data_IF_107986918031
#
_entry.id   IF_107986918031
#
_cell.length_a   1.000
_cell.length_b   1.000
_cell.length_c   1.000
_cell.angle_alpha   90.00
_cell.angle_beta   90.00
_cell.angle_gamma   90.00
#
_symmetry.space_group_name_H-M   'P 1'
#
loop_
_entity.id
_entity.type
_entity.pdbx_description
1 polymer ?
#
# COMPACT_ATOMS: atom_id res chain seq x y z
N UNK A 1 -8.00 -15.18 -7.13
CA UNK A 1 -6.53 -14.46 -6.31
C UNK A 1 -6.88 -13.28 -6.29
N UNK A 2 -6.67 -12.46 -5.31
CA UNK A 2 -6.71 -11.19 -4.54
C UNK A 2 -4.96 -10.42 -4.39
N UNK A 3 -4.45 -9.52 -4.69
CA UNK A 3 -3.24 -8.83 -4.97
C UNK A 3 -3.38 -8.11 -3.80
N UNK A 4 -3.05 -7.49 -2.91
CA UNK A 4 -3.10 -6.01 -2.24
C UNK A 4 -1.89 -5.17 -2.23
N UNK A 5 -1.90 -4.34 -2.87
CA UNK A 5 0.00 -3.55 -2.71
C UNK A 5 -0.10 -2.83 -1.42
N UNK A 6 -1.13 -2.37 -0.95
CA UNK A 6 -0.78 -1.75 0.22
C UNK A 6 -1.92 -2.18 1.33
N UNK A 7 -1.77 -1.22 2.76
CA UNK A 7 -3.11 -1.33 3.50
C UNK A 7 -4.38 0.01 3.57
N UNK A 8 -4.22 0.96 2.50
CA UNK A 8 -5.26 1.68 2.34
C UNK A 8 -6.02 1.56 2.21
N UNK A 9 -7.42 1.63 2.74
CA UNK A 9 -8.96 1.39 2.93
C UNK A 9 -9.43 1.36 1.53
N UNK A 10 -9.00 2.19 0.49
CA UNK A 10 -9.33 2.22 -1.05
C UNK A 10 -9.03 0.89 -1.55
N UNK A 11 -7.87 0.12 -0.79
CA UNK A 11 -7.22 -1.08 -2.04
C UNK A 11 -7.60 -2.60 -0.44
N UNK A 12 -7.75 -2.12 0.29
CA UNK A 12 -8.11 -3.43 1.22
C UNK A 12 -9.49 -3.41 1.98
N UNK A 13 -10.08 -2.48 2.10
CA UNK A 13 -11.25 -2.51 2.84
C UNK A 13 -12.75 -3.66 2.33
N UNK A 14 -12.45 -4.13 0.96
CA UNK A 14 -13.63 -5.14 0.64
C UNK A 14 -13.16 -6.05 0.84
N UNK A 15 -11.81 -6.48 0.94
CA UNK A 15 -10.98 -7.67 0.89
C UNK A 15 -12.12 -8.68 1.42
N UNK A 16 -11.93 -8.40 3.00
CA UNK A 16 -12.77 -9.55 3.76
C UNK A 16 -13.93 -9.94 3.37
N UNK A 17 -14.84 -8.92 2.58
CA UNK A 17 -16.61 -8.89 2.23
C UNK A 17 -16.84 -9.51 0.88
N UNK A 18 -15.65 -9.29 0.11
CA UNK A 18 -16.32 -9.61 -1.64
C UNK A 18 -15.41 -11.00 -1.86
N UNK A 19 -14.44 -11.31 -1.12
CA UNK A 19 -13.50 -13.00 -1.71
C UNK A 19 -13.98 -14.01 -1.30
N UNK A 20 -14.65 -14.92 -2.17
CA UNK A 20 -14.93 -15.90 -2.13
C UNK A 20 -13.84 -16.63 -0.49
N UNK A 21 -14.61 -17.70 -0.07
CA UNK A 21 -13.65 -18.58 1.13
C UNK A 21 -12.44 -18.95 0.50
N UNK A 22 -12.55 -19.58 -0.54
CA UNK A 22 -11.36 -20.69 -1.11
C UNK A 22 -10.80 -19.56 -1.86
N UNK A 23 -10.67 -18.00 -1.73
CA UNK A 23 -9.76 -17.31 -2.79
C UNK A 23 -8.40 -17.20 -2.49
N UNK A 24 -7.38 -17.21 -2.55
CA UNK A 24 -6.17 -16.85 -2.02
C UNK A 24 -5.80 -15.39 -2.20
N UNK A 25 -5.53 -14.68 -0.66
CA UNK A 25 -5.33 -13.08 -0.93
C UNK A 25 -3.78 -13.27 -0.33
N UNK A 26 -3.25 -12.42 -1.17
CA UNK A 26 -1.49 -11.80 -1.05
C UNK A 26 -1.56 -10.65 -0.80
N UNK A 27 -0.34 -10.60 0.31
CA UNK A 27 -0.02 -8.70 0.35
C UNK A 27 1.17 -8.97 1.01
N UNK A 28 1.84 -7.95 1.50
CA UNK A 28 3.43 -7.16 1.89
C UNK A 28 2.70 -8.07 3.45
N UNK A 29 4.02 -8.67 4.14
CA UNK A 29 4.36 -9.14 5.37
C UNK A 29 4.01 -7.77 6.53
N UNK A 30 4.32 -6.64 6.10
CA UNK A 30 4.68 -5.17 6.78
C UNK A 30 3.38 -4.95 6.78
N UNK A 31 2.72 -4.33 5.75
CA UNK A 31 1.32 -4.05 5.35
C UNK A 31 0.63 -4.88 6.37
N UNK A 32 0.36 -6.21 6.02
CA UNK A 32 0.09 -6.63 6.79
C UNK A 32 -0.58 -7.26 8.17
N UNK A 33 0.57 -7.36 8.77
CA UNK A 33 0.76 -6.94 10.22
C UNK A 33 0.05 -5.49 10.74
N UNK A 34 0.60 -4.59 10.21
CA UNK A 34 0.20 -3.35 10.31
C UNK A 34 -1.29 -3.08 10.38
N UNK A 35 -2.55 -3.21 9.50
CA UNK A 35 -3.57 -3.55 8.97
C UNK A 35 -4.22 -4.76 10.34
N UNK A 36 -3.49 -5.53 10.44
CA UNK A 36 -4.34 -6.70 11.72
C UNK A 36 -3.99 -5.56 12.78
N UNK A 37 -3.31 -5.02 12.99
CA UNK A 37 -3.06 -4.01 14.44
C UNK A 37 -3.91 -2.97 14.43
N UNK A 38 -4.21 -2.94 13.35
CA UNK A 38 -5.83 -1.65 13.02
C UNK A 38 -6.82 -2.12 13.49
N UNK A 39 -6.94 -3.48 12.94
CA UNK A 39 -8.37 -4.18 13.24
C UNK A 39 -8.84 -5.07 14.08
N UNK A 40 -8.07 -5.27 14.75
CA UNK A 40 -7.74 -6.42 16.19
C UNK A 40 -7.18 -5.60 17.13
N UNK A 41 -6.40 -4.38 17.48
CA UNK A 41 -5.64 -4.23 18.33
C UNK A 41 -6.31 -2.74 18.95
N UNK A 42 -5.45 -1.79 19.30
CA UNK A 42 -5.64 -0.79 19.94
C UNK A 42 -5.07 0.82 18.73
N UNK A 43 -4.61 0.39 17.48
CA UNK A 43 -3.93 1.07 16.88
C UNK A 43 -4.56 2.70 17.22
N UNK A 44 -5.79 2.77 16.90
CA UNK A 44 -6.47 3.74 16.33
C UNK A 44 -6.72 4.56 17.96
N UNK A 45 -6.89 3.76 19.24
CA UNK A 45 -6.72 4.72 20.48
C UNK A 45 -5.31 5.50 20.72
N UNK A 46 -3.95 4.66 20.29
CA UNK A 46 -2.98 5.03 20.24
C UNK A 46 -2.23 6.35 19.62
N UNK A 47 -3.00 6.22 18.57
CA UNK A 47 -3.18 7.28 17.10
C UNK A 47 -3.66 8.61 17.67
N UNK A 48 -5.17 8.40 18.61
CA UNK A 48 -5.72 9.63 19.05
C UNK A 48 -4.60 10.07 20.49
N UNK A 49 -4.05 9.41 21.19
CA UNK A 49 -3.52 9.43 22.36
C UNK A 49 -1.95 10.10 21.68
N UNK A 50 -1.45 9.91 20.39
CA UNK A 50 -0.37 10.70 19.61
C UNK A 50 -0.67 11.81 19.43
N UNK A 51 -1.95 12.16 18.82
CA UNK A 51 -2.13 13.44 18.37
C UNK A 51 -2.68 14.48 19.82
N UNK A 52 -3.18 13.48 20.36
CA UNK A 52 -3.74 14.38 21.66
C UNK A 52 -2.29 15.00 22.56
N UNK A 53 -1.42 14.12 22.52
CA UNK A 53 -0.09 14.53 23.14
C UNK A 53 1.08 15.09 22.08
N UNK A 54 0.68 15.55 21.13
CA UNK A 54 1.32 16.24 20.00
C UNK A 54 0.29 17.53 20.00
N UNK A 55 -0.22 17.86 20.75
CA UNK A 55 -1.22 19.26 20.96
C UNK A 55 -2.46 19.20 20.28
N UNK A 56 -3.12 18.36 19.08
CA UNK A 56 -4.11 18.19 18.35
C UNK A 56 -5.45 18.52 19.53
N UNK A 57 -6.21 19.12 19.31
CA UNK A 57 -7.40 19.88 19.66
C UNK A 57 -8.03 18.92 20.13
N UNK A 58 -8.54 18.23 21.17
CA UNK A 58 -9.25 17.03 21.80
C UNK A 58 -10.72 17.16 21.06
N UNK A 59 -11.60 18.42 20.90
CA UNK A 59 -12.78 18.40 20.85
C UNK A 59 -12.93 18.32 19.22
N UNK A 60 -11.67 18.29 18.44
CA UNK A 60 -11.69 17.51 16.88
C UNK A 60 -11.46 16.63 16.38
N UNK A 61 -11.12 15.79 17.41
CA UNK A 61 -11.07 14.16 17.52
C UNK A 61 -11.92 13.22 16.71
N UNK A 62 -13.22 13.94 17.39
CA UNK A 62 -14.77 13.20 17.12
C UNK A 62 -14.68 13.33 15.13
N UNK A 63 -14.86 14.76 15.01
CA UNK A 63 -14.88 15.27 13.82
C UNK A 63 -13.85 14.70 12.62
N UNK A 64 -12.52 14.58 12.92
CA UNK A 64 -11.33 13.79 12.57
C UNK A 64 -11.43 12.38 12.38
N UNK A 65 -12.03 11.56 13.24
CA UNK A 65 -12.69 10.42 13.38
C UNK A 65 -13.89 10.19 11.67
N UNK A 66 -14.89 10.98 11.67
CA UNK A 66 -16.24 10.61 11.19
C UNK A 66 -15.87 11.12 9.87
N UNK A 67 -14.57 12.02 9.51
CA UNK A 67 -14.28 12.48 8.38
C UNK A 67 -13.27 11.57 7.73
N UNK A 68 -12.32 10.60 8.50
CA UNK A 68 -11.44 10.00 8.40
C UNK A 68 -11.42 9.01 7.50
N UNK A 69 -11.57 8.86 5.51
CA UNK A 69 -11.49 7.78 4.77
C UNK A 69 -10.70 6.48 5.56
N UNK A 70 -9.77 6.47 6.07
CA UNK A 70 -9.49 5.11 6.32
C UNK A 70 -9.89 4.30 7.84
N UNK A 71 -10.62 4.98 8.62
CA UNK A 71 -11.49 4.75 9.69
C UNK A 71 -12.92 4.23 9.24
N UNK A 72 -13.31 5.35 8.05
CA UNK A 72 -15.07 4.79 7.41
C UNK A 72 -14.75 3.74 6.17
N UNK A 73 -13.83 3.62 5.75
CA UNK A 73 -13.58 2.42 4.90
C UNK A 73 -12.79 1.90 5.23
N UNK A 74 -12.38 1.53 6.10
CA UNK A 74 -11.69 -0.07 7.08
C UNK A 74 -12.34 -1.25 6.69
N UNK A 75 -11.26 -2.21 6.27
CA UNK A 75 -11.66 -3.31 5.88
C UNK A 75 -12.60 -3.71 7.73
N UNK A 76 -13.92 -4.87 6.97
CA UNK A 76 -14.57 -5.19 7.90
C UNK A 76 -14.48 -6.16 9.26
N UNK A 77 -13.82 -6.70 8.99
CA UNK A 77 -12.94 -7.74 10.12
C UNK A 77 -11.63 -7.82 9.51
N UNK A 78 -10.73 -9.34 10.18
CA UNK A 78 -9.67 -9.68 9.92
C UNK A 78 -10.49 -10.69 8.67
N UNK A 79 -9.10 -10.74 7.93
CA UNK A 79 -8.99 -11.76 7.11
C UNK A 79 -7.69 -12.54 6.70
N UNK A 80 -7.35 -13.87 6.32
CA UNK A 80 -6.08 -14.69 6.14
C UNK A 80 -5.68 -14.21 4.62
N UNK A 81 -4.35 -14.30 4.97
CA UNK A 81 -3.72 -13.46 3.38
C UNK A 81 -1.91 -14.40 3.86
N UNK A 82 -1.67 -14.81 2.36
CA UNK A 82 -0.40 -15.36 1.87
C UNK A 82 0.46 -14.00 2.15
N UNK A 83 1.37 -14.02 3.00
CA UNK A 83 1.91 -13.26 3.44
C UNK A 83 3.86 -12.70 2.20
N UNK A 84 3.90 -12.22 1.65
CA UNK A 84 4.95 -11.96 0.95
C UNK A 84 5.86 -11.00 1.31
N UNK A 85 7.43 -11.32 0.77
CA UNK A 85 8.35 -10.40 1.58
C UNK A 85 9.12 -9.98 -0.03
N UNK A 86 9.85 -8.89 -0.30
CA UNK A 86 10.86 -8.85 -1.16
C UNK A 86 11.34 -9.40 -1.87
N UNK A 87 11.10 -10.03 -3.20
CA UNK A 87 11.12 -10.77 -4.07
C UNK A 87 10.77 -11.76 -4.02
N UNK A 88 9.82 -12.19 -3.17
CA UNK A 88 8.91 -13.13 -2.96
C UNK A 88 7.94 -13.79 -4.56
N UNK A 89 8.16 -14.59 -4.79
CA UNK A 89 7.24 -14.97 -6.23
C UNK A 89 6.15 -15.75 -5.58
N UNK A 90 4.80 -15.41 -6.47
CA UNK A 90 3.82 -16.44 -6.76
C UNK A 90 3.13 -16.77 -8.00
N UNK A 91 2.41 -17.45 -8.73
CA UNK A 91 1.66 -17.71 -9.76
C UNK A 91 0.01 -17.50 -9.08
N UNK A 92 -0.31 -16.73 -10.80
CA UNK A 92 -2.27 -17.05 -11.44
C UNK A 92 -2.17 -17.24 -12.46
N UNK A 93 -2.15 -18.60 -12.63
CA UNK A 93 -2.14 -19.48 -14.06
C UNK A 93 -1.06 -19.71 -14.20
N UNK A 94 -0.38 -19.91 -15.64
CA UNK A 94 0.63 -19.00 -16.11
C UNK A 94 1.43 -18.29 -16.07
N UNK A 95 0.81 -17.17 -15.08
CA UNK A 95 1.54 -15.68 -14.98
C UNK A 95 2.49 -16.18 -13.45
N UNK A 96 3.97 -15.59 -13.68
CA UNK A 96 4.27 -15.81 -12.50
C UNK A 96 4.58 -14.00 -11.84
N UNK A 97 4.55 -13.73 -10.71
CA UNK A 97 4.68 -12.46 -10.24
C UNK A 97 5.76 -12.60 -8.95
N UNK A 98 6.37 -11.41 -8.98
CA UNK A 98 7.37 -11.20 -8.14
C UNK A 98 6.91 -9.71 -7.33
N UNK A 99 6.59 -10.18 -6.50
CA UNK A 99 6.75 -9.15 -5.03
C UNK A 99 7.92 -8.17 -4.94
N UNK A 100 7.91 -6.71 -5.27
CA UNK A 100 8.57 -5.59 -5.15
C UNK A 100 8.53 -4.65 -3.92
N UNK A 101 9.22 -4.70 -2.87
CA UNK A 101 8.90 -4.10 -1.64
C UNK A 101 10.00 -2.48 -2.14
N UNK A 102 8.46 -1.73 -2.16
CA UNK A 102 8.64 -0.06 -1.99
C UNK A 102 8.50 1.05 -1.11
N UNK A 103 8.73 0.35 0.43
CA UNK A 103 8.09 1.60 1.57
C UNK A 103 8.68 2.82 1.28
N UNK A 104 7.46 3.49 2.07
CA UNK A 104 7.52 5.06 2.00
C UNK A 104 5.70 5.62 1.54
N UNK A 105 5.09 5.07 0.99
CA UNK A 105 4.09 5.54 0.96
C UNK A 105 3.08 5.01 2.31
N UNK A 106 3.43 3.78 2.45
CA UNK A 106 2.70 2.94 3.60
C UNK A 106 4.33 2.22 4.10
N UNK A 107 4.47 1.30 5.20
CA UNK A 107 5.26 0.82 5.70
C UNK A 107 5.97 -0.50 4.37
N UNK A 108 4.89 -1.36 4.48
CA UNK A 108 4.84 -2.41 3.14
C UNK A 108 4.61 -2.46 2.05
N UNK A 109 3.99 -0.78 1.16
CA UNK A 109 3.66 -1.09 0.44
C UNK A 109 4.53 -1.86 -0.71
N UNK A 110 3.91 -2.34 -1.81
CA UNK A 110 4.80 -3.49 -2.94
C UNK A 110 4.40 -2.64 -4.34
N UNK A 111 4.93 -3.12 -5.30
CA UNK A 111 4.47 -2.75 -6.53
C UNK A 111 5.06 -4.84 -6.92
N UNK A 112 3.78 -4.96 -8.19
CA UNK A 112 4.18 -6.55 -8.36
C UNK A 112 4.40 -6.82 -10.15
N UNK A 113 5.38 -7.44 -10.36
CA UNK A 113 6.37 -7.55 -11.72
C UNK A 113 5.94 -8.56 -12.62
N UNK A 114 5.94 -8.43 -13.30
CA UNK A 114 5.60 -9.75 -14.35
C UNK A 114 6.55 -9.44 -15.17
N UNK A 115 7.79 -9.85 -14.95
CA UNK A 115 9.30 -9.89 -15.98
C UNK A 115 9.00 -10.59 -17.27
N UNK A 116 8.20 -11.46 -17.88
CA UNK A 116 7.81 -11.98 -19.64
C UNK A 116 7.50 -10.92 -20.02
N UNK A 117 6.85 -9.79 -19.38
CA UNK A 117 6.24 -8.87 -20.35
C UNK A 117 6.90 -7.25 -20.34
N UNK A 118 7.85 -7.37 -19.11
CA UNK A 118 8.75 -5.94 -18.66
C UNK A 118 7.43 -5.21 -18.07
N UNK A 119 6.14 -5.77 -16.99
CA UNK A 119 4.95 -5.18 -16.81
C UNK A 119 5.05 -4.91 -15.56
N UNK A 120 4.84 -3.53 -14.75
CA UNK A 120 4.83 -3.55 -13.19
C UNK A 120 3.81 -2.89 -13.19
N UNK A 121 2.82 -3.20 -12.09
CA UNK A 121 1.51 -3.07 -11.24
C UNK A 121 2.19 -1.80 -10.63
N UNK A 122 1.95 -0.92 -10.44
CA UNK A 122 2.92 0.11 -9.56
C UNK A 122 2.06 0.26 -8.12
N UNK A 123 0.81 -0.12 -7.97
CA UNK A 123 -0.10 0.51 -6.68
C UNK A 123 -0.17 1.75 -6.73
N UNK A 124 0.28 2.79 -5.62
CA UNK A 124 0.13 4.01 -5.74
C UNK A 124 1.75 4.28 -5.20
N UNK A 125 2.50 3.97 -5.46
CA UNK A 125 3.96 4.10 -5.45
C UNK A 125 4.50 5.01 -6.68
N UNK A 126 4.09 5.01 -7.69
CA UNK A 126 4.08 5.67 -9.08
C UNK A 126 2.65 6.71 -9.48
N UNK A 127 2.10 7.24 -9.12
CA UNK A 127 1.18 8.13 -9.89
C UNK A 127 1.07 9.30 -10.68
N UNK A 128 0.76 9.10 -12.14
CA UNK A 128 1.32 10.05 -12.76
C UNK A 128 0.20 11.11 -13.10
N UNK A 129 -0.82 11.80 -12.59
CA UNK A 129 -1.57 12.94 -12.47
C UNK A 129 -1.03 13.55 -10.89
N UNK A 130 -1.00 12.65 -10.27
CA UNK A 130 -0.26 13.32 -8.83
C UNK A 130 0.26 12.82 -8.00
N UNK A 131 0.75 12.81 -6.70
CA UNK A 131 1.81 12.47 -6.11
C UNK A 131 1.36 11.97 -4.96
N UNK A 132 1.85 10.64 -4.82
CA UNK A 132 1.28 9.49 -3.47
C UNK A 132 1.38 10.49 -2.58
N UNK A 133 0.77 10.56 -1.05
CA UNK A 133 0.81 11.19 -0.34
C UNK A 133 1.86 10.15 0.73
N UNK A 134 2.95 11.03 1.20
CA UNK A 134 3.43 10.61 2.39
C UNK A 134 3.72 11.05 3.80
N UNK A 135 3.58 9.70 4.35
CA UNK A 135 2.85 10.19 5.95
C UNK A 135 4.14 9.54 6.62
N UNK A 136 4.11 10.23 8.33
CA UNK A 136 4.53 9.64 9.00
C UNK A 136 3.64 8.35 9.57
N UNK A 137 4.80 7.10 9.71
CA UNK A 137 3.62 5.67 10.41
C UNK A 137 4.48 5.35 11.74
N UNK A 138 4.04 4.64 12.65
CA UNK A 138 4.38 3.90 14.20
C UNK A 138 5.53 3.85 13.71
N UNK A 139 6.73 3.45 14.17
CA UNK A 139 7.57 2.77 14.40
C UNK A 139 8.45 2.98 13.00
N UNK A 140 7.96 3.53 12.18
CA UNK A 140 8.88 3.63 10.66
C UNK A 140 9.52 4.87 10.54
N UNK A 141 10.96 4.73 10.76
CA UNK A 141 11.74 5.88 10.58
C UNK A 141 12.21 6.02 9.04
N UNK A 142 11.62 7.80 9.04
CA UNK A 142 12.06 8.41 7.61
C UNK A 142 11.25 8.02 6.61
N UNK A 143 9.83 7.98 6.67
CA UNK A 143 9.15 7.57 5.33
C UNK A 143 9.46 8.05 4.02
N UNK A 144 9.91 9.24 3.74
CA UNK A 144 10.12 10.07 3.04
C UNK A 144 11.82 8.98 1.87
N UNK A 145 12.50 9.45 2.69
CA UNK A 145 13.77 8.65 2.19
C UNK A 145 13.63 7.14 2.30
N UNK A 146 12.74 6.49 2.67
CA UNK A 146 12.48 5.27 1.94
C UNK A 146 11.73 5.17 0.86
N UNK A 147 11.13 6.14 0.82
CA UNK A 147 10.41 6.27 -0.66
C UNK A 147 11.23 6.86 -1.81
N UNK A 148 12.01 7.53 -1.33
CA UNK A 148 13.11 8.34 -2.38
C UNK A 148 13.91 7.13 -3.04
N UNK A 149 14.66 6.09 -2.03
CA UNK A 149 14.91 4.91 -2.23
C UNK A 149 14.34 3.87 -3.13
N UNK A 150 13.06 3.53 -2.77
CA UNK A 150 12.36 2.52 -3.32
C UNK A 150 12.05 3.22 -5.14
N UNK A 151 11.66 4.69 -5.05
CA UNK A 151 11.88 5.54 -6.87
C UNK A 151 13.56 4.69 -7.56
N UNK A 152 14.09 4.89 -6.88
CA UNK A 152 15.59 4.43 -7.06
C UNK A 152 15.41 3.23 -7.62
N UNK A 153 14.93 2.38 -6.81
CA UNK A 153 15.02 0.63 -6.49
C UNK A 153 13.90 0.52 -7.95
N UNK A 154 13.29 0.62 -7.99
CA UNK A 154 12.30 0.61 -9.30
C UNK A 154 12.42 0.93 -10.45
N UNK A 155 13.60 2.75 -10.18
CA UNK A 155 13.97 2.38 -11.48
C UNK A 155 15.04 1.85 -12.23
N UNK A 156 15.59 0.64 -11.72
CA UNK A 156 16.62 -0.32 -11.95
C UNK A 156 15.85 -1.29 -13.09
N UNK A 157 14.42 -1.37 -12.68
CA UNK A 157 13.60 -2.68 -13.55
C UNK A 157 13.36 -2.11 -15.12
N UNK A 158 13.19 -3.02 -15.61
CA UNK A 158 13.06 -2.78 -17.26
C UNK A 158 11.26 -2.91 -16.87
N UNK A 159 11.24 -2.14 -17.29
CA UNK A 159 9.53 -0.99 -17.41
C UNK A 159 8.98 -1.21 -18.94
N UNK A 160 8.08 -1.96 -20.03
CA UNK A 160 7.88 -1.56 -21.07
C UNK A 160 6.23 -0.90 -20.58
N UNK A 161 5.75 -1.61 -19.64
CA UNK A 161 3.91 -1.27 -19.26
C UNK A 161 4.22 -0.82 -17.87
N UNK A 162 3.91 -0.22 -17.29
CA UNK A 162 3.70 0.49 -16.01
C UNK A 162 1.84 0.85 -15.63
N UNK A 163 1.85 0.61 -14.81
CA UNK A 163 -0.15 0.29 -14.78
C UNK A 163 -0.34 1.31 -13.28
N UNK A 164 -0.77 2.49 -12.52
CA UNK A 164 -0.77 2.75 -11.65
C UNK A 164 -2.37 2.46 -11.18
N UNK A 165 -2.38 2.51 -9.82
CA UNK A 165 -3.43 2.68 -9.01
C UNK A 165 -4.72 3.33 -9.03
N UNK A 166 -3.81 4.80 -9.42
CA UNK A 166 -5.17 5.41 -9.82
C UNK A 166 -4.84 6.24 -11.08
N UNK A 167 -6.08 6.59 -11.68
CA UNK A 167 -6.11 8.00 -13.09
C UNK A 167 -5.71 7.01 -13.88
N UNK A 168 -4.64 7.62 -15.06
CA UNK A 168 -4.30 7.20 -15.92
C UNK A 168 -2.65 7.40 -16.35
N UNK A 169 -1.61 6.87 -17.18
CA UNK A 169 -0.51 8.17 -17.11
C UNK A 169 -0.15 8.91 -18.67
N UNK A 170 -1.19 9.88 -18.68
CA UNK A 170 -1.56 10.44 -19.61
C UNK A 170 -0.38 10.38 -20.87
N UNK A 171 0.00 9.12 -21.28
CA UNK A 171 1.36 9.23 -22.10
C UNK A 171 2.16 9.25 -21.73
N UNK A 172 2.85 9.18 -20.30
CA UNK A 172 4.12 9.32 -19.67
C UNK A 172 4.92 8.64 -19.45
N UNK A 173 5.86 8.45 -20.41
CA UNK A 173 6.78 7.46 -19.51
C UNK A 173 7.32 7.61 -18.53
N UNK A 174 7.47 6.56 -17.58
CA UNK A 174 7.35 6.47 -16.56
C UNK A 174 8.93 6.24 -15.64
N UNK A 175 9.77 6.33 -16.28
CA UNK A 175 10.90 7.00 -15.86
C UNK A 175 11.38 8.50 -15.85
N UNK A 176 10.67 9.24 -17.10
CA UNK A 176 10.57 10.83 -16.64
C UNK A 176 9.23 11.21 -15.67
N UNK A 177 8.71 10.22 -15.29
CA UNK A 177 7.52 10.46 -13.73
C UNK A 177 8.25 9.78 -12.84
N UNK A 178 9.40 9.01 -12.64
CA UNK A 178 10.18 9.03 -11.85
C UNK A 178 11.44 9.95 -11.00
N UNK A 179 11.94 10.36 -12.56
CA UNK A 179 12.91 11.43 -12.01
C UNK A 179 12.31 13.16 -11.88
N UNK A 180 10.82 13.08 -11.57
CA UNK A 180 10.14 14.67 -11.93
C UNK A 180 10.22 14.48 -10.32
#
# INVERSE_FOLDING_TARGET
VLYLTHLHSDHVGLAATIMPKDAKIYMSKVDYDYLMTSVTGTHWEDTDEAFLHHGFPADKLIELHTKNPARAFQVAGPFDAITLNDGDKFTVGDYEFTCIYVPGHTPGNTCLYYEKKNLMFLGDHVLFDITPNITAWFGVKDSLNNYINSLKKIREFKMDTALPAHRNTKGMNVYDRIDQ
#
